data_IF_853493461609
#
_entry.id   IF_853493461609
#
_cell.length_a   1.000
_cell.length_b   1.000
_cell.length_c   1.000
_cell.angle_alpha   90.00
_cell.angle_beta   90.00
_cell.angle_gamma   90.00
#
_symmetry.space_group_name_H-M   'P 1'
#
loop_
_entity.id
_entity.type
_entity.pdbx_description
1 polymer ?
#
# COMPACT_ATOMS: atom_id res chain seq x y z
N UNK A 1 21.21 -17.79 -8.93
CA UNK A 1 19.99 -18.90 -8.53
C UNK A 1 20.33 -20.83 -8.95
N UNK A 2 19.98 -21.14 -7.76
CA UNK A 2 19.82 -22.94 -8.44
C UNK A 2 18.34 -23.21 -8.79
N UNK A 3 18.19 -24.06 -10.01
CA UNK A 3 17.45 -24.46 -10.53
C UNK A 3 16.17 -25.14 -9.55
N UNK A 4 16.64 -25.88 -8.39
CA UNK A 4 15.76 -25.97 -7.30
C UNK A 4 15.17 -24.91 -6.79
N UNK A 5 15.84 -24.12 -6.37
CA UNK A 5 15.26 -22.68 -5.78
C UNK A 5 14.58 -22.15 -6.53
N UNK A 6 14.48 -21.99 -7.81
CA UNK A 6 13.30 -21.21 -8.89
C UNK A 6 12.01 -22.25 -9.26
N UNK A 7 11.98 -23.68 -8.62
CA UNK A 7 10.97 -24.51 -8.92
C UNK A 7 10.26 -23.89 -7.88
N UNK A 8 11.21 -24.54 -6.31
CA UNK A 8 10.14 -24.19 -5.20
C UNK A 8 9.95 -22.46 -4.96
N UNK A 9 9.97 -21.60 -5.99
CA UNK A 9 9.54 -19.82 -5.45
C UNK A 9 8.70 -20.23 -6.39
N UNK A 10 8.45 -20.60 -7.57
CA UNK A 10 7.03 -20.99 -8.31
C UNK A 10 6.19 -21.73 -7.97
N UNK A 11 6.30 -22.52 -7.48
CA UNK A 11 5.32 -23.57 -6.37
C UNK A 11 4.70 -22.57 -5.16
N UNK A 12 5.37 -22.10 -4.82
CA UNK A 12 4.83 -21.35 -3.84
C UNK A 12 4.29 -20.06 -3.74
N UNK A 13 4.66 -19.22 -5.26
CA UNK A 13 3.87 -18.30 -5.76
C UNK A 13 2.85 -19.34 -6.45
N UNK A 14 2.52 -20.44 -6.53
CA UNK A 14 1.25 -20.64 -7.73
C UNK A 14 0.38 -21.43 -6.25
N UNK A 15 0.79 -21.66 -5.39
CA UNK A 15 0.14 -22.10 -4.00
C UNK A 15 -0.57 -21.07 -3.32
N UNK A 16 0.10 -19.54 -3.11
CA UNK A 16 -0.13 -18.48 -2.84
C UNK A 16 -1.73 -17.42 -4.10
N UNK A 17 -1.18 -17.56 -5.20
CA UNK A 17 -2.39 -17.61 -5.90
C UNK A 17 -3.40 -18.00 -6.10
N UNK A 18 -3.39 -19.58 -6.01
CA UNK A 18 -4.72 -20.31 -5.75
C UNK A 18 -5.19 -20.49 -4.66
N UNK A 19 -4.73 -19.60 -3.47
CA UNK A 19 -5.65 -19.56 -2.52
C UNK A 19 -6.33 -18.53 -2.54
N UNK A 20 -5.49 -17.22 -2.84
CA UNK A 20 -6.06 -16.05 -3.32
C UNK A 20 -7.16 -15.83 -4.17
N UNK A 21 -7.31 -16.97 -5.18
CA UNK A 21 -8.19 -17.23 -5.77
C UNK A 21 -9.48 -18.25 -5.27
N UNK A 22 -9.31 -19.33 -4.78
CA UNK A 22 -9.98 -19.90 -3.51
C UNK A 22 -10.67 -18.70 -2.59
N UNK A 23 -10.04 -18.17 -1.89
CA UNK A 23 -10.64 -16.60 -1.02
C UNK A 23 -12.03 -15.87 -1.89
N UNK A 24 -11.21 -15.79 -2.83
CA UNK A 24 -12.08 -14.51 -3.72
C UNK A 24 -13.21 -15.11 -4.48
N UNK A 25 -13.81 -16.51 -4.86
CA UNK A 25 -14.24 -17.55 -5.59
C UNK A 25 -15.16 -18.44 -4.50
N UNK A 26 -14.45 -18.57 -3.61
CA UNK A 26 -15.80 -19.51 -2.03
C UNK A 26 -16.74 -18.65 -2.04
N UNK A 27 -17.81 -18.05 -2.17
CA UNK A 27 -18.88 -17.89 -1.94
C UNK A 27 -19.53 -17.95 -0.25
N UNK A 28 -18.64 -18.61 0.69
CA UNK A 28 -19.41 -19.37 1.89
C UNK A 28 -19.37 -18.19 2.87
N UNK A 29 -18.88 -17.08 2.44
CA UNK A 29 -19.77 -15.62 3.35
C UNK A 29 -20.63 -15.29 3.44
N UNK A 30 -21.63 -16.25 3.42
CA UNK A 30 -23.11 -15.38 3.54
C UNK A 30 -23.46 -14.73 4.62
N UNK A 31 -22.81 -14.17 5.50
CA UNK A 31 -23.04 -13.21 6.31
C UNK A 31 -22.14 -11.97 6.98
N UNK A 32 -20.81 -11.87 5.33
CA UNK A 32 -20.02 -10.68 5.69
C UNK A 32 -20.65 -9.63 4.81
N UNK A 33 -20.65 -8.53 5.22
CA UNK A 33 -21.40 -7.05 4.95
C UNK A 33 -19.80 -6.94 3.87
N UNK A 34 -19.43 -7.62 3.60
CA UNK A 34 -18.15 -6.94 2.54
C UNK A 34 -18.78 -6.79 1.24
N UNK A 35 -18.49 -5.41 0.80
CA UNK A 35 -19.06 -4.56 -0.38
C UNK A 35 -18.05 -4.74 -1.15
N UNK A 36 -18.01 -5.69 -2.14
CA UNK A 36 -16.46 -5.70 -3.48
C UNK A 36 -16.24 -4.52 -3.95
N UNK A 37 -17.26 -3.36 -4.37
CA UNK A 37 -17.51 -2.32 -4.97
C UNK A 37 -16.27 -0.94 -3.84
N UNK A 38 -16.66 -1.51 -3.24
CA UNK A 38 -16.16 -0.34 -1.88
C UNK A 38 -14.67 -0.97 -1.70
N UNK A 39 -14.41 -2.63 -1.73
CA UNK A 39 -13.00 -2.89 -1.61
C UNK A 39 -12.25 -1.96 -3.04
N UNK A 40 -12.76 -3.02 -3.65
CA UNK A 40 -12.16 -1.98 -5.60
C UNK A 40 -12.03 -0.46 -5.76
N UNK A 41 -12.86 -0.12 -5.18
CA UNK A 41 -12.56 1.76 -5.19
C UNK A 41 -11.58 2.20 -3.90
N UNK A 42 -11.73 1.69 -2.73
CA UNK A 42 -10.49 1.37 -1.87
C UNK A 42 -9.27 1.54 -2.06
N UNK A 43 -8.93 0.14 -3.15
CA UNK A 43 -7.85 -0.16 -3.89
C UNK A 43 -7.14 0.38 -4.38
N UNK A 44 -8.13 1.32 -5.86
CA UNK A 44 -7.55 2.07 -6.34
C UNK A 44 -7.07 3.53 -6.21
N UNK A 45 -7.74 4.43 -5.04
CA UNK A 45 -7.68 5.11 -4.26
C UNK A 45 -6.22 4.79 -3.53
N UNK A 46 -5.77 4.09 -3.00
CA UNK A 46 -4.25 3.38 -2.13
C UNK A 46 -3.29 3.54 -3.20
N UNK A 47 -3.35 2.86 -4.62
CA UNK A 47 -3.04 2.98 -5.41
C UNK A 47 -2.18 3.91 -6.17
N UNK A 48 -3.61 5.14 -6.91
CA UNK A 48 -2.95 6.28 -7.19
C UNK A 48 -2.75 7.36 -5.75
N UNK A 49 -3.23 7.59 -5.21
CA UNK A 49 -2.04 8.48 -3.94
C UNK A 49 -1.06 7.50 -3.80
N UNK A 50 -0.81 6.36 -3.80
CA UNK A 50 0.96 6.06 -3.75
C UNK A 50 1.70 6.27 -5.23
N UNK A 51 1.05 6.49 -5.87
CA UNK A 51 1.82 6.69 -7.44
C UNK A 51 2.20 8.20 -7.40
N UNK A 52 0.84 9.26 -6.47
CA UNK A 52 0.88 10.63 -6.66
C UNK A 52 1.96 10.87 -5.90
N UNK A 53 2.11 10.45 -4.06
CA UNK A 53 3.61 10.93 -3.11
C UNK A 53 4.55 10.36 -3.95
N UNK A 54 4.63 9.26 -4.82
CA UNK A 54 5.80 8.91 -5.07
C UNK A 54 6.71 9.85 -6.43
N UNK A 55 5.32 10.41 -6.81
CA UNK A 55 5.84 11.77 -7.91
C UNK A 55 6.05 12.70 -7.35
N UNK A 56 5.20 13.49 -6.02
CA UNK A 56 6.13 14.04 -5.86
C UNK A 56 7.06 14.31 -4.67
N UNK A 57 7.13 13.26 -4.31
CA UNK A 57 9.18 12.82 -3.53
C UNK A 57 10.02 13.17 -4.54
N UNK A 58 9.75 12.09 -5.87
CA UNK A 58 10.46 12.38 -7.29
C UNK A 58 11.29 13.45 -6.95
N UNK A 59 9.82 15.04 -7.52
CA UNK A 59 9.78 16.16 -7.89
C UNK A 59 10.65 17.24 -6.69
N UNK A 60 10.56 16.58 -5.17
CA UNK A 60 11.61 17.18 -4.56
C UNK A 60 12.75 16.83 -4.60
N UNK A 61 13.12 15.39 -4.72
CA UNK A 61 14.43 15.13 -4.98
C UNK A 61 15.27 16.00 -5.71
N UNK A 62 14.72 16.12 -7.27
CA UNK A 62 15.29 16.95 -7.91
C UNK A 62 15.84 18.31 -7.57
N UNK A 63 15.78 19.47 -6.25
CA UNK A 63 16.35 20.11 -5.60
C UNK A 63 17.21 19.55 -4.62
N UNK A 64 17.00 19.09 -4.18
CA UNK A 64 17.25 18.63 -2.69
C UNK A 64 17.19 16.92 -2.78
N UNK A 65 18.24 16.29 -1.99
CA UNK A 65 18.13 15.01 -1.70
C UNK A 65 16.83 14.55 -0.44
N UNK A 66 16.03 14.00 -1.07
CA UNK A 66 15.03 14.02 0.28
C UNK A 66 14.80 12.20 1.04
N UNK A 67 15.70 11.33 0.34
CA UNK A 67 16.01 10.19 1.23
C UNK A 67 16.85 9.92 1.27
N UNK A 68 17.51 9.10 2.52
CA UNK A 68 18.48 8.73 3.16
C UNK A 68 18.38 7.65 3.03
N UNK A 69 19.57 6.46 3.07
CA UNK A 69 19.61 5.28 2.92
C UNK A 69 19.97 5.18 4.82
N UNK A 70 19.18 4.00 5.98
CA UNK A 70 19.15 4.18 7.38
C UNK A 70 20.91 3.26 7.30
N UNK A 71 21.97 3.37 7.29
CA UNK A 71 23.02 2.69 7.59
C UNK A 71 23.72 3.96 8.55
N UNK A 72 24.68 3.65 8.81
CA UNK A 72 25.96 4.35 9.31
C UNK A 72 26.51 5.61 8.51
N UNK A 73 26.50 5.43 7.59
CA UNK A 73 27.06 6.57 6.51
C UNK A 73 26.39 7.35 5.96
N UNK A 74 24.13 7.22 6.24
CA UNK A 74 23.56 8.38 6.15
C UNK A 74 23.40 8.98 4.79
N UNK A 75 24.17 7.78 3.36
CA UNK A 75 24.09 8.53 1.87
C UNK A 75 22.64 8.52 1.55
N UNK A 76 22.15 9.83 0.93
CA UNK A 76 21.31 9.88 -0.47
C UNK A 76 21.20 8.84 -0.75
N UNK A 77 19.83 8.45 -0.74
CA UNK A 77 19.69 7.49 -1.50
C UNK A 77 19.38 7.39 -3.08
N UNK A 78 19.85 6.29 -3.63
CA UNK A 78 19.61 6.65 -5.62
C UNK A 78 18.21 6.94 -6.05
N UNK A 79 18.35 8.18 -6.32
CA UNK A 79 16.93 9.46 -6.77
C UNK A 79 16.26 8.53 -8.27
N UNK A 80 15.53 7.03 -8.08
CA UNK A 80 15.32 6.73 -9.02
C UNK A 80 13.91 6.55 -8.92
N UNK A 81 12.78 6.76 -9.54
CA UNK A 81 11.53 6.63 -9.47
C UNK A 81 10.87 5.94 -8.65
N UNK A 82 11.34 4.12 -8.83
CA UNK A 82 11.33 2.82 -7.60
C UNK A 82 11.66 3.14 -6.83
N UNK A 83 12.64 3.74 -6.33
CA UNK A 83 12.89 4.28 -4.58
C UNK A 83 11.65 4.78 -4.15
N UNK A 84 11.52 6.11 -4.79
CA UNK A 84 10.41 7.04 -4.14
C UNK A 84 8.84 6.35 -4.05
N UNK A 85 8.67 5.23 -5.26
CA UNK A 85 7.81 4.73 -5.38
C UNK A 85 7.52 3.30 -4.05
N UNK A 86 8.67 2.58 -3.87
CA UNK A 86 8.73 1.99 -2.90
C UNK A 86 8.52 2.63 -1.41
N UNK A 87 9.07 3.47 -0.98
CA UNK A 87 9.01 4.47 -0.30
C UNK A 87 7.46 5.03 -0.40
N UNK A 88 7.40 5.56 -0.90
CA UNK A 88 5.72 6.11 -1.15
C UNK A 88 4.83 4.77 -0.47
N UNK A 89 4.82 3.55 -0.88
CA UNK A 89 4.30 2.10 -0.59
C UNK A 89 3.94 1.84 0.59
N UNK A 90 5.32 1.96 1.04
CA UNK A 90 5.93 1.53 2.68
C UNK A 90 5.23 2.64 3.56
N UNK A 91 5.21 3.47 3.01
CA UNK A 91 4.54 4.76 4.22
C UNK A 91 3.44 4.63 3.60
N UNK A 92 2.33 5.13 3.05
CA UNK A 92 0.87 3.95 2.58
C UNK A 92 0.37 3.46 3.39
N UNK A 93 1.07 2.18 3.13
CA UNK A 93 0.51 0.96 4.11
C UNK A 93 0.45 0.75 5.59
N UNK A 94 1.74 1.92 5.99
CA UNK A 94 2.38 2.24 7.42
C UNK A 94 3.26 0.50 7.73
N UNK A 95 4.06 0.25 6.61
CA UNK A 95 4.74 -0.72 6.94
C UNK A 95 6.19 -0.24 7.68
N UNK A 96 6.68 0.80 6.89
CA UNK A 96 7.47 1.72 8.06
C UNK A 96 8.97 0.64 8.02
N UNK A 97 9.54 -0.07 6.86
CA UNK A 97 10.62 -0.83 6.99
C UNK A 97 12.07 -0.49 7.48
N UNK A 98 12.07 1.10 7.36
CA UNK A 98 13.06 2.19 7.98
C UNK A 98 14.37 2.03 7.42
N UNK A 99 14.24 1.21 6.31
CA UNK A 99 15.56 1.20 5.20
C UNK A 99 15.80 2.61 4.61
N UNK A 100 14.53 3.30 4.05
CA UNK A 100 14.69 4.60 3.58
C UNK A 100 13.77 5.56 4.20
N UNK A 101 14.83 6.99 4.97
CA UNK A 101 14.36 7.31 5.70
C UNK A 101 13.83 8.96 4.84
N UNK A 102 13.16 9.93 5.13
CA UNK A 102 12.90 10.58 4.73
C UNK A 102 13.41 11.91 5.52
N UNK A 103 14.20 12.59 5.05
CA UNK A 103 14.77 14.23 5.31
C UNK A 103 13.75 15.22 4.55
N UNK A 104 14.49 16.65 5.37
CA UNK A 104 13.82 18.04 5.10
C UNK A 104 12.33 18.03 4.72
N UNK A 105 12.11 18.33 3.39
CA UNK A 105 10.19 18.84 3.34
C UNK A 105 9.51 17.28 3.50
N UNK A 106 10.12 16.20 2.89
CA UNK A 106 9.50 15.11 2.76
C UNK A 106 9.11 14.36 3.55
N UNK A 107 9.95 14.89 5.30
CA UNK A 107 9.02 14.39 6.62
C UNK A 107 7.44 14.90 6.47
N UNK A 108 7.25 15.77 6.35
CA UNK A 108 6.28 17.03 6.50
C UNK A 108 5.18 16.06 5.72
N UNK A 109 5.21 15.86 4.43
CA UNK A 109 4.30 14.70 3.24
C UNK A 109 4.00 13.56 3.50
N UNK A 110 5.51 13.00 4.10
CA UNK A 110 5.25 11.43 4.59
C UNK A 110 4.21 11.22 5.73
N UNK A 111 4.61 12.32 6.71
CA UNK A 111 3.44 12.18 7.99
C UNK A 111 2.29 12.49 7.54
N UNK A 112 1.84 13.33 6.41
CA UNK A 112 0.11 13.11 6.04
C UNK A 112 0.14 12.35 4.89
N UNK A 113 0.81 11.57 4.16
CA UNK A 113 0.92 10.20 3.61
C UNK A 113 0.46 9.28 4.81
N UNK A 114 1.16 8.91 5.12
CA UNK A 114 1.04 7.42 6.23
C UNK A 114 -0.41 8.20 7.38
N UNK A 115 -1.10 9.15 7.62
CA UNK A 115 -2.22 9.92 7.91
C UNK A 115 -2.98 9.10 6.93
N UNK A 116 -3.50 9.65 5.85
CA UNK A 116 -4.42 9.30 4.51
C UNK A 116 -3.92 7.64 4.49
N UNK A 117 -3.05 7.07 4.62
CA UNK A 117 -3.35 5.56 4.28
C UNK A 117 -4.03 4.56 5.40
N UNK A 118 -3.70 5.29 6.57
CA UNK A 118 -4.31 4.39 7.87
C UNK A 118 -6.02 5.15 8.20
N UNK A 119 -5.89 6.37 7.68
CA UNK A 119 -7.25 6.73 7.62
C UNK A 119 -8.57 6.75 6.69
N UNK A 120 -7.87 6.46 5.27
CA UNK A 120 -8.50 6.36 4.34
C UNK A 120 -9.83 4.89 3.91
N UNK A 121 -8.55 3.76 4.41
CA UNK A 121 -9.23 2.41 4.74
C UNK A 121 -10.54 2.44 5.86
N UNK A 122 -10.50 3.16 7.23
CA UNK A 122 -11.41 2.83 8.00
C UNK A 122 -12.27 4.29 7.69
N UNK A 123 -12.16 4.89 7.23
CA UNK A 123 -13.53 5.43 6.59
C UNK A 123 -14.47 5.07 5.19
N UNK A 124 -13.79 4.29 4.42
CA UNK A 124 -14.16 3.53 3.55
C UNK A 124 -15.05 1.98 4.46
N UNK A 125 -14.40 1.48 5.85
CA UNK A 125 -14.86 0.71 6.59
C UNK A 125 -16.40 1.01 6.85
N UNK A 126 -15.93 2.16 7.61
CA UNK A 126 -17.34 2.91 8.10
C UNK A 126 -18.67 3.28 7.31
N UNK A 127 -17.88 3.78 6.48
CA UNK A 127 -19.05 3.57 5.18
C UNK A 127 -19.83 2.30 4.65
N UNK A 128 -18.93 1.74 4.32
CA UNK A 128 -20.18 -0.06 3.94
C UNK A 128 -20.36 -0.12 4.79
N UNK A 129 -20.36 -0.44 6.43
CA UNK A 129 -21.09 -0.61 7.37
C UNK A 129 -22.32 0.10 7.33
N UNK A 130 -22.37 1.83 7.59
CA UNK A 130 -23.21 2.58 7.64
C UNK A 130 -24.82 1.84 6.13
N UNK A 131 -24.14 1.87 4.82
CA UNK A 131 -24.47 1.03 3.98
C UNK A 131 -25.46 -0.05 3.94
N UNK A 132 -24.92 -0.90 4.49
CA UNK A 132 -25.52 -2.08 4.74
C UNK A 132 -26.32 -2.21 6.11
N UNK A 133 -26.17 -1.28 7.27
CA UNK A 133 -27.34 -1.18 7.96
C UNK A 133 -28.53 -0.95 7.43
N UNK A 134 -28.25 0.56 6.45
CA UNK A 134 -29.88 0.75 5.84
C UNK A 134 -30.66 0.21 5.09
N UNK A 135 -29.94 -1.18 4.89
CA UNK A 135 -30.44 -2.27 3.65
C UNK A 135 -31.13 -3.12 4.70
N UNK A 136 -30.93 -3.40 5.88
CA UNK A 136 -32.02 -4.43 6.21
C UNK A 136 -32.85 -3.52 7.18
N UNK A 137 -33.06 -2.20 7.33
CA UNK A 137 -33.92 -1.29 8.49
C UNK A 137 -34.72 -0.88 7.23
N UNK A 138 -35.00 -1.32 5.47
CA UNK A 138 -36.04 -1.38 4.73
C UNK A 138 -36.56 -2.49 4.40
N UNK A 139 -35.77 -3.43 4.40
CA UNK A 139 -36.30 -4.83 4.33
C UNK A 139 -37.18 -5.83 5.43
#
# INVERSE_FOLDING_TARGET
MSVASMILIAITILFLMANLYYFFTNKSYKKSYFCPVLFYKLFYVLVATTVGFACLYYLLSIQEPVLIINDPTGEPAEQTFANFLYFSGVTMLSIGYGDLVPIGVARFFSIIQASIGLLLPAAYFMKGFSAAQQSEEKA
#
